data_IF_604215223493
#
_entry.id   IF_604215223493
#
_cell.length_a   1.000
_cell.length_b   1.000
_cell.length_c   1.000
_cell.angle_alpha   90.00
_cell.angle_beta   90.00
_cell.angle_gamma   90.00
#
_symmetry.space_group_name_H-M   'P 1'
#
loop_
_entity.id
_entity.type
_entity.pdbx_description
1 polymer ?
#
# COMPACT_ATOMS: atom_id res chain seq x y z
N UNK A 1 -27.24 57.47 -32.47
CA UNK A 1 -26.25 57.21 -33.31
C UNK A 1 -25.39 57.52 -32.52
N UNK A 2 -24.37 56.16 -32.88
CA UNK A 2 -24.37 54.77 -34.20
C UNK A 2 -23.86 53.69 -33.57
N UNK A 3 -24.23 52.81 -34.64
CA UNK A 3 -23.71 51.50 -34.59
C UNK A 3 -22.50 51.60 -35.37
N UNK A 4 -21.12 51.00 -34.71
CA UNK A 4 -19.93 50.54 -35.53
C UNK A 4 -19.63 49.54 -36.18
N UNK A 5 -20.10 48.59 -36.80
CA UNK A 5 -19.64 47.53 -37.34
C UNK A 5 -18.23 48.16 -37.79
N UNK A 6 -16.85 47.08 -37.39
CA UNK A 6 -15.79 47.06 -38.43
C UNK A 6 -15.06 45.69 -38.16
N UNK A 7 -14.19 45.00 -38.46
CA UNK A 7 -14.47 43.57 -39.20
C UNK A 7 -13.36 42.67 -39.04
N UNK A 8 -13.85 41.56 -38.98
CA UNK A 8 -13.25 40.55 -39.19
C UNK A 8 -11.57 40.45 -39.87
N UNK A 9 -10.87 40.29 -39.41
CA UNK A 9 -9.21 40.09 -40.27
C UNK A 9 -8.74 38.83 -39.14
N UNK A 10 -9.05 37.33 -39.99
CA UNK A 10 -8.34 36.18 -39.84
C UNK A 10 -7.00 36.38 -40.40
N UNK A 11 -5.83 36.49 -39.46
CA UNK A 11 -4.55 36.24 -39.43
C UNK A 11 -4.41 34.58 -38.74
N UNK A 12 -4.31 33.90 -38.59
CA UNK A 12 -3.77 33.11 -38.11
C UNK A 12 -2.20 32.46 -38.79
N UNK A 13 -1.36 32.84 -37.38
CA UNK A 13 -0.05 32.25 -37.42
C UNK A 13 -0.36 31.41 -36.18
N UNK A 14 0.39 30.42 -36.47
CA UNK A 14 0.54 29.59 -35.14
C UNK A 14 1.85 28.87 -35.08
N UNK A 15 2.40 29.01 -34.29
CA UNK A 15 3.87 28.80 -33.67
C UNK A 15 3.62 28.53 -32.57
N UNK A 16 3.68 26.56 -31.84
CA UNK A 16 4.54 25.91 -30.81
C UNK A 16 3.89 26.62 -29.50
N UNK A 17 3.24 25.43 -28.73
CA UNK A 17 3.41 24.92 -27.45
C UNK A 17 2.58 23.82 -27.14
N UNK A 18 3.54 22.46 -26.42
CA UNK A 18 3.25 21.00 -25.95
C UNK A 18 2.59 21.63 -24.28
N UNK A 19 1.40 20.98 -23.92
CA UNK A 19 2.05 19.54 -23.84
C UNK A 19 0.40 18.46 -23.40
N UNK A 20 0.21 17.22 -23.87
CA UNK A 20 0.30 16.00 -23.42
C UNK A 20 -1.38 15.77 -23.20
N UNK A 21 -2.35 14.93 -23.61
CA UNK A 21 -2.18 13.48 -22.69
C UNK A 21 -1.83 12.32 -23.56
N UNK A 22 -1.02 11.57 -22.63
CA UNK A 22 -0.58 10.16 -22.96
C UNK A 22 -1.98 9.35 -22.82
N UNK A 23 -2.52 9.16 -24.17
CA UNK A 23 -3.60 8.24 -24.43
C UNK A 23 -2.28 7.25 -24.49
N UNK A 24 -2.50 5.85 -22.91
CA UNK A 24 -2.33 4.64 -22.87
C UNK A 24 -2.03 4.17 -24.84
N UNK A 25 -1.42 3.90 -25.05
CA UNK A 25 -0.96 3.32 -25.84
C UNK A 25 -1.20 1.83 -26.13
N UNK A 26 -2.25 1.20 -26.95
CA UNK A 26 -2.44 0.12 -27.13
C UNK A 26 -1.47 -0.25 -27.87
N UNK A 27 -0.35 -1.15 -26.67
CA UNK A 27 0.80 -1.80 -27.37
C UNK A 27 0.07 -3.25 -28.04
N UNK A 28 -0.20 -3.19 -29.44
CA UNK A 28 -0.37 -3.87 -30.05
C UNK A 28 0.46 -4.86 -30.14
N UNK A 29 0.50 -6.16 -29.63
CA UNK A 29 2.07 -6.72 -29.53
C UNK A 29 2.15 -7.01 -30.97
N UNK A 30 3.21 -6.32 -31.29
CA UNK A 30 3.85 -6.39 -32.57
C UNK A 30 4.67 -7.60 -32.42
N UNK A 31 4.16 -8.93 -33.38
CA UNK A 31 5.27 -9.70 -33.60
C UNK A 31 6.41 -8.89 -34.44
N UNK A 32 7.68 -8.49 -34.43
CA UNK A 32 8.44 -8.25 -34.69
C UNK A 32 8.65 -8.45 -36.50
N UNK A 33 8.10 -8.09 -37.32
CA UNK A 33 7.90 -9.24 -38.53
C UNK A 33 8.24 -7.99 -39.12
N UNK A 34 9.35 -7.70 -40.37
CA UNK A 34 9.74 -7.34 -41.44
C UNK A 34 9.80 -7.50 -42.67
N UNK A 35 9.21 -6.66 -43.63
CA UNK A 35 9.52 -7.30 -45.31
C UNK A 35 10.77 -6.44 -45.87
N UNK A 36 11.40 -7.27 -46.87
CA UNK A 36 12.25 -6.03 -46.65
C UNK A 36 12.93 -6.57 -48.60
N UNK A 37 12.32 -5.55 -49.65
CA UNK A 37 12.98 -5.65 -50.78
C UNK A 37 13.96 -6.04 -50.67
N UNK A 38 14.50 -7.00 -51.68
CA UNK A 38 16.05 -7.75 -52.49
C UNK A 38 16.92 -7.05 -53.78
N UNK A 39 17.88 -6.48 -53.72
CA UNK A 39 17.98 -5.96 -55.38
C UNK A 39 17.87 -6.96 -56.31
N UNK A 40 17.50 -8.27 -56.11
CA UNK A 40 16.90 -9.17 -57.46
C UNK A 40 15.63 -9.24 -57.46
N UNK A 41 14.72 -8.46 -57.27
CA UNK A 41 13.19 -8.55 -57.50
C UNK A 41 12.83 -9.30 -56.41
N UNK A 42 13.71 -10.03 -55.58
CA UNK A 42 12.71 -10.72 -54.63
C UNK A 42 12.29 -10.36 -53.24
N UNK A 43 10.79 -10.87 -53.13
CA UNK A 43 10.67 -10.81 -51.58
C UNK A 43 11.30 -11.26 -50.55
N UNK A 44 11.28 -10.78 -49.83
CA UNK A 44 11.82 -11.45 -47.94
C UNK A 44 11.00 -10.98 -46.64
N UNK A 45 10.87 -11.86 -45.84
CA UNK A 45 10.15 -11.68 -44.79
C UNK A 45 11.70 -12.12 -43.82
N UNK A 46 11.45 -11.28 -42.94
CA UNK A 46 11.95 -11.72 -41.45
C UNK A 46 11.20 -11.28 -40.02
N UNK A 47 11.63 -12.61 -39.59
CA UNK A 47 10.90 -12.74 -37.97
C UNK A 47 11.63 -12.66 -36.93
N UNK A 48 11.74 -11.41 -36.14
CA UNK A 48 12.74 -11.40 -34.97
C UNK A 48 12.36 -12.60 -33.93
N UNK A 49 13.15 -13.45 -33.28
CA UNK A 49 12.92 -14.45 -32.58
C UNK A 49 13.81 -14.03 -30.80
N UNK A 50 13.57 -14.38 -30.26
CA UNK A 50 14.76 -14.65 -28.80
C UNK A 50 15.83 -14.66 -29.21
N UNK A 51 16.43 -15.96 -30.15
CA UNK A 51 17.44 -16.70 -30.90
C UNK A 51 17.92 -15.91 -31.87
N UNK A 52 17.29 -14.69 -31.97
CA UNK A 52 17.78 -14.03 -33.21
C UNK A 52 16.70 -13.91 -34.75
N UNK A 53 16.98 -13.21 -35.60
CA UNK A 53 16.50 -13.00 -36.88
C UNK A 53 16.55 -14.28 -38.12
N UNK A 54 14.84 -14.60 -37.74
CA UNK A 54 14.56 -15.63 -39.10
C UNK A 54 14.00 -15.10 -40.29
N UNK A 55 14.63 -16.03 -40.95
CA UNK A 55 14.16 -15.10 -42.49
C UNK A 55 13.40 -15.93 -43.69
N UNK A 56 12.57 -15.92 -44.26
CA UNK A 56 11.86 -16.44 -45.69
C UNK A 56 12.37 -15.53 -46.33
N UNK A 57 13.10 -16.25 -47.78
CA UNK A 57 13.09 -15.74 -49.16
C UNK A 57 12.68 -16.43 -50.30
N UNK A 58 12.48 -16.21 -51.15
CA UNK A 58 12.14 -16.67 -52.51
C UNK A 58 13.89 -17.25 -53.09
N UNK A 59 13.29 -18.52 -53.79
CA UNK A 59 14.42 -19.29 -54.10
C UNK A 59 14.85 -20.28 -55.01
N UNK A 60 15.58 -20.63 -55.78
CA UNK A 60 15.00 -21.06 -57.24
C UNK A 60 14.82 -22.40 -56.84
N UNK A 61 14.75 -23.22 -55.66
CA UNK A 61 13.65 -24.65 -55.52
C UNK A 61 12.72 -24.52 -54.82
N UNK A 62 12.71 -22.68 -54.18
CA UNK A 62 11.24 -23.10 -53.32
C UNK A 62 10.62 -21.78 -53.09
N UNK A 63 9.19 -21.68 -53.51
CA UNK A 63 8.36 -19.86 -53.77
C UNK A 63 8.28 -19.72 -52.04
N UNK A 64 8.22 -18.52 -52.18
CA UNK A 64 7.97 -17.72 -50.97
C UNK A 64 6.49 -18.17 -50.21
N UNK A 65 5.50 -18.21 -51.09
CA UNK A 65 4.37 -18.94 -51.08
C UNK A 65 3.96 -20.64 -50.82
N UNK A 66 5.13 -21.09 -50.97
CA UNK A 66 5.25 -22.66 -49.85
C UNK A 66 5.39 -22.43 -48.99
N UNK A 67 5.90 -21.76 -48.48
CA UNK A 67 6.49 -21.43 -47.06
C UNK A 67 5.52 -20.47 -45.87
N UNK A 68 4.65 -19.91 -46.50
CA UNK A 68 3.96 -18.69 -45.95
C UNK A 68 2.79 -19.49 -44.90
N UNK A 69 2.15 -21.11 -45.21
CA UNK A 69 1.51 -21.22 -44.02
C UNK A 69 2.13 -21.89 -43.16
N UNK A 70 3.44 -22.16 -42.99
CA UNK A 70 4.37 -22.35 -41.99
C UNK A 70 4.82 -21.56 -40.80
N UNK A 71 5.14 -20.36 -41.73
CA UNK A 71 5.00 -19.19 -41.11
C UNK A 71 3.65 -18.04 -40.60
N UNK A 72 2.68 -18.43 -41.03
CA UNK A 72 1.29 -17.57 -40.31
C UNK A 72 0.98 -18.86 -38.83
N UNK A 73 1.55 -20.36 -39.33
CA UNK A 73 1.77 -21.22 -37.71
C UNK A 73 2.33 -20.69 -36.81
N UNK A 74 3.42 -20.27 -37.21
CA UNK A 74 4.41 -19.57 -36.09
C UNK A 74 4.33 -18.50 -35.70
N UNK A 75 4.00 -17.55 -36.30
CA UNK A 75 3.19 -16.44 -36.23
C UNK A 75 1.58 -16.66 -34.58
N UNK A 76 1.07 -17.00 -35.65
CA UNK A 76 -0.67 -17.72 -34.49
C UNK A 76 0.00 -18.34 -33.18
N UNK A 77 1.21 -19.79 -33.11
CA UNK A 77 1.44 -20.05 -31.91
C UNK A 77 1.80 -19.13 -31.24
N UNK A 78 2.87 -17.97 -31.40
CA UNK A 78 3.70 -17.14 -30.51
C UNK A 78 2.56 -15.89 -30.19
N UNK A 79 1.52 -15.58 -31.23
CA UNK A 79 0.34 -14.61 -31.19
C UNK A 79 -0.08 -15.74 -29.33
N UNK A 80 -0.57 -16.44 -29.08
CA UNK A 80 -0.96 -17.35 -27.97
C UNK A 80 -0.14 -17.75 -27.42
N UNK A 81 1.16 -18.33 -27.21
CA UNK A 81 1.72 -17.82 -26.23
C UNK A 81 1.92 -16.54 -26.11
N UNK A 82 2.44 -15.65 -26.34
CA UNK A 82 2.26 -14.24 -25.55
C UNK A 82 1.14 -14.08 -24.76
N UNK A 83 -0.19 -14.51 -25.57
CA UNK A 83 -1.49 -14.08 -24.99
C UNK A 83 -1.32 -14.48 -23.96
N UNK A 84 -1.27 -16.03 -23.52
CA UNK A 84 -1.37 -16.83 -22.35
C UNK A 84 -0.14 -16.65 -21.19
N UNK A 85 0.87 -15.71 -22.20
CA UNK A 85 1.89 -15.04 -20.94
C UNK A 85 1.43 -13.83 -20.22
N UNK A 86 1.12 -12.66 -21.22
CA UNK A 86 0.41 -11.90 -20.37
C UNK A 86 -0.88 -11.66 -19.44
N UNK A 87 -2.23 -12.85 -19.44
CA UNK A 87 -2.70 -13.65 -19.22
C UNK A 87 -2.25 -13.91 -17.71
N UNK A 88 -1.12 -14.86 -18.01
CA UNK A 88 -0.95 -15.12 -16.86
C UNK A 88 0.15 -14.34 -15.60
N UNK A 89 0.93 -13.07 -16.00
CA UNK A 89 1.54 -12.16 -15.60
C UNK A 89 0.53 -11.48 -15.14
N UNK A 90 -0.62 -10.70 -15.74
CA UNK A 90 -1.55 -10.02 -14.87
C UNK A 90 -1.90 -11.07 -13.40
N UNK A 91 -3.08 -12.31 -14.10
CA UNK A 91 -3.37 -12.96 -12.98
C UNK A 91 -2.65 -13.18 -11.25
N UNK A 92 -0.84 -13.20 -11.79
CA UNK A 92 -0.07 -13.22 -10.85
C UNK A 92 0.06 -11.84 -9.93
N UNK A 93 -0.19 -10.54 -11.08
CA UNK A 93 -0.04 -9.44 -10.35
C UNK A 93 -1.26 -9.44 -9.87
N UNK A 94 -2.67 -9.70 -9.83
CA UNK A 94 -3.95 -9.19 -9.31
C UNK A 94 -3.38 -10.25 -8.27
N UNK A 95 -3.15 -11.70 -7.87
CA UNK A 95 -3.02 -12.55 -6.87
C UNK A 95 -2.11 -11.83 -5.96
N UNK A 96 -0.62 -11.63 -6.08
CA UNK A 96 0.18 -11.02 -5.55
C UNK A 96 -0.50 -9.68 -5.11
N UNK A 97 -1.93 -8.93 -5.51
CA UNK A 97 -1.95 -7.88 -4.78
C UNK A 97 -3.74 -7.96 -3.87
N UNK A 98 -4.05 -8.80 -3.77
CA UNK A 98 -4.94 -9.44 -3.42
C UNK A 98 -4.35 -9.98 -1.90
N UNK A 99 -3.25 -10.19 -2.21
CA UNK A 99 -2.28 -11.71 -0.78
C UNK A 99 -2.08 -9.98 0.05
N UNK A 100 -1.53 -9.01 -0.82
CA UNK A 100 -0.97 -7.80 0.18
C UNK A 100 -2.09 -6.78 0.54
N UNK A 101 -3.52 -6.78 0.07
CA UNK A 101 -4.35 -6.23 0.82
C UNK A 101 -4.73 -7.01 1.84
N UNK A 102 -5.31 -8.07 2.07
CA UNK A 102 -4.97 -8.92 3.27
C UNK A 102 -4.13 -9.23 4.23
N UNK A 103 -3.41 -8.91 3.84
CA UNK A 103 -1.99 -8.76 5.06
C UNK A 103 -2.00 -7.74 5.37
N UNK A 104 -2.40 -6.29 4.79
CA UNK A 104 -2.14 -4.83 5.44
C UNK A 104 -3.17 -4.92 6.57
N UNK A 105 -4.70 -5.48 6.50
CA UNK A 105 -6.16 -5.72 7.03
C UNK A 105 -5.43 -6.28 8.13
N UNK A 106 -4.78 -7.30 8.18
CA UNK A 106 -4.66 -8.57 9.40
C UNK A 106 -3.52 -7.58 10.24
N UNK A 107 -2.12 -6.99 9.35
CA UNK A 107 -1.30 -5.90 10.56
C UNK A 107 -1.92 -5.01 10.90
N UNK A 108 -2.99 -3.98 10.40
CA UNK A 108 -3.58 -3.29 11.16
C UNK A 108 -4.56 -4.07 12.58
N UNK A 109 -5.34 -4.77 12.05
CA UNK A 109 -6.14 -5.60 13.59
C UNK A 109 -4.74 -5.90 14.55
N UNK A 110 -4.14 -6.51 14.13
CA UNK A 110 -2.71 -6.82 14.88
C UNK A 110 -2.26 -5.71 15.89
N UNK A 111 -1.95 -4.86 14.81
CA UNK A 111 -1.60 -3.52 15.77
C UNK A 111 -2.33 -2.82 16.81
N UNK A 112 -3.50 -2.96 16.51
CA UNK A 112 -5.08 -2.56 17.76
C UNK A 112 -5.05 -3.62 18.19
N UNK A 113 -4.92 -4.60 18.43
CA UNK A 113 -4.71 -5.78 19.23
C UNK A 113 -3.47 -5.46 20.54
N UNK A 114 -2.29 -5.28 19.73
CA UNK A 114 -1.35 -5.05 20.29
C UNK A 114 -1.24 -3.51 21.13
N UNK A 115 -1.90 -2.67 20.65
CA UNK A 115 -1.93 -1.57 21.40
C UNK A 115 -3.11 -1.12 22.29
N UNK A 116 -4.10 -2.09 22.29
CA UNK A 116 -5.09 -2.00 23.18
C UNK A 116 -4.12 -3.16 24.73
N UNK A 117 -4.04 -4.47 23.99
CA UNK A 117 -3.02 -5.13 24.94
C UNK A 117 -1.78 -4.32 26.13
N UNK A 118 -0.82 -3.22 25.98
CA UNK A 118 0.09 -2.08 26.12
C UNK A 118 -0.83 -1.37 27.05
N UNK A 119 -1.64 -1.11 26.16
CA UNK A 119 -2.93 0.04 27.16
C UNK A 119 -3.74 -0.39 28.87
N UNK A 120 -3.55 -1.92 28.44
CA UNK A 120 -4.61 -2.58 29.82
C UNK A 120 -3.37 -3.28 30.59
N UNK A 121 -2.10 -3.05 30.27
CA UNK A 121 -1.06 -3.55 30.68
C UNK A 121 -0.71 -2.29 31.97
N UNK A 122 -0.70 -1.10 31.19
CA UNK A 122 -0.09 0.12 31.78
C UNK A 122 -1.51 0.38 32.33
N UNK A 123 -2.72 -0.04 32.43
CA UNK A 123 -4.15 0.30 33.79
C UNK A 123 -3.79 -0.68 34.72
N UNK A 124 -3.21 -1.69 34.52
CA UNK A 124 -3.52 -2.78 35.47
C UNK A 124 -2.25 -2.37 36.60
N UNK A 125 -1.26 -2.08 36.00
CA UNK A 125 0.14 -1.37 37.01
C UNK A 125 -0.39 0.16 37.33
N UNK A 126 -1.11 0.77 36.86
CA UNK A 126 -1.75 2.46 37.73
C UNK A 126 -2.75 2.00 38.81
N UNK A 127 -3.83 0.76 38.59
CA UNK A 127 -4.45 0.41 39.15
C UNK A 127 -3.95 -0.34 40.69
N UNK A 128 -2.79 -1.81 40.39
CA UNK A 128 -2.32 -2.13 41.23
C UNK A 128 -1.52 -0.68 42.45
N UNK A 129 -1.11 0.32 41.47
CA UNK A 129 -0.36 1.32 42.43
C UNK A 129 -1.21 1.90 43.59
N UNK A 130 -2.63 2.32 42.35
CA UNK A 130 -3.18 3.15 43.26
C UNK A 130 -3.71 2.21 44.46
N UNK A 131 -4.16 1.20 44.60
CA UNK A 131 -4.51 -0.02 45.57
C UNK A 131 -3.21 -0.18 47.07
N UNK A 132 -2.07 -0.45 45.99
CA UNK A 132 -0.65 -0.67 47.36
C UNK A 132 -0.95 1.36 47.90
N UNK A 133 -0.85 2.18 47.11
CA UNK A 133 -1.34 3.22 47.92
C UNK A 133 -2.14 3.85 48.79
N UNK A 134 -3.53 3.41 48.83
CA UNK A 134 -4.85 3.10 49.67
C UNK A 134 -4.48 2.15 50.62
N UNK A 135 -3.93 1.06 50.19
CA UNK A 135 -3.82 -0.31 51.88
C UNK A 135 -2.75 -0.22 52.28
N UNK A 136 -1.27 1.22 52.07
CA UNK A 136 -0.67 1.91 52.83
C UNK A 136 -1.11 2.57 53.72
N UNK A 137 -1.97 3.65 52.87
CA UNK A 137 -2.72 4.74 54.01
C UNK A 137 -3.69 4.38 55.11
N UNK A 138 -4.03 2.94 54.65
CA UNK A 138 -5.03 2.20 55.66
C UNK A 138 -4.43 2.09 56.83
N UNK A 139 -3.32 1.67 56.41
CA UNK A 139 -2.49 0.63 57.30
C UNK A 139 -1.33 1.79 58.59
N UNK A 140 -1.58 2.98 57.80
CA UNK A 140 -0.22 4.18 58.47
C UNK A 140 -1.85 4.53 59.20
N UNK A 141 -3.46 4.62 58.78
CA UNK A 141 -4.10 5.53 59.55
C UNK A 141 -4.31 4.67 61.22
N UNK A 142 -4.57 2.94 60.83
CA UNK A 142 -4.50 2.34 61.94
C UNK A 142 -3.27 2.03 62.93
N UNK A 143 -1.95 2.79 62.27
CA UNK A 143 -1.18 2.89 63.69
C UNK A 143 -1.63 4.27 64.23
N UNK A 144 -1.69 4.68 63.86
CA UNK A 144 -2.01 6.38 64.24
C UNK A 144 -2.71 6.22 64.98
N UNK A 145 -3.79 5.41 64.77
CA UNK A 145 -5.30 5.63 65.67
C UNK A 145 -4.56 5.11 67.21
N UNK A 146 -3.88 4.34 67.03
CA UNK A 146 -3.66 3.71 68.68
C UNK A 146 -1.90 4.27 69.23
N UNK A 147 -1.68 5.14 68.48
CA UNK A 147 -0.69 6.32 69.05
C UNK A 147 -1.21 7.82 69.56
N UNK A 148 -1.71 8.38 70.77
CA UNK A 148 -2.00 9.38 70.96
C UNK A 148 -0.78 10.11 70.68
N UNK A 149 -0.65 10.57 69.59
CA UNK A 149 0.59 11.10 68.96
C UNK A 149 0.04 12.85 68.92
N UNK A 150 0.20 14.17 69.34
CA UNK A 150 0.05 15.29 68.59
C UNK A 150 0.47 15.51 67.43
N UNK A 151 1.30 15.02 66.97
CA UNK A 151 1.81 14.89 65.07
C UNK A 151 0.60 14.52 64.09
N UNK A 152 -0.65 13.55 65.32
CA UNK A 152 -1.64 13.18 64.00
C UNK A 152 -2.34 14.05 63.48
N UNK A 153 -2.44 15.13 63.52
CA UNK A 153 -3.15 16.05 62.66
C UNK A 153 -2.19 16.49 61.01
N UNK A 154 -1.11 16.14 61.37
CA UNK A 154 0.04 16.53 59.97
C UNK A 154 -0.45 15.13 59.22
N UNK A 155 -0.45 13.64 60.10
CA UNK A 155 -0.66 12.64 59.66
C UNK A 155 -1.89 12.83 59.12
N UNK A 156 -2.95 13.09 59.12
CA UNK A 156 -4.47 12.90 58.49
C UNK A 156 -3.99 13.68 57.22
N UNK A 157 -3.50 14.88 57.45
CA UNK A 157 -3.20 15.81 55.88
C UNK A 157 -2.48 14.97 54.96
N UNK A 158 -1.31 14.23 55.56
CA UNK A 158 -0.70 13.40 54.77
C UNK A 158 -1.45 12.35 53.86
N UNK A 159 -2.24 11.40 54.56
CA UNK A 159 -3.45 10.72 54.16
C UNK A 159 -3.89 10.92 53.35
N UNK A 160 -4.86 12.17 53.55
CA UNK A 160 -5.21 13.07 52.15
C UNK A 160 -5.29 13.20 51.32
N UNK A 161 -3.76 13.54 50.78
CA UNK A 161 -2.75 13.95 49.68
C UNK A 161 -2.27 12.72 48.87
N UNK A 162 -2.00 11.90 50.04
CA UNK A 162 -2.19 10.56 49.59
C UNK A 162 -3.58 9.43 48.90
N UNK A 163 -4.46 9.58 49.60
CA UNK A 163 -5.46 9.51 48.82
C UNK A 163 -5.99 10.06 48.05
N UNK A 164 -5.86 11.49 47.35
CA UNK A 164 -6.31 12.18 46.26
C UNK A 164 -5.16 11.54 45.52
N UNK A 165 -3.88 11.42 45.37
CA UNK A 165 -2.84 11.05 44.35
C UNK A 165 -3.29 9.32 44.10
N UNK A 166 -3.80 8.69 44.92
CA UNK A 166 -4.20 7.46 44.63
C UNK A 166 -5.73 7.20 43.33
N UNK A 167 -6.10 8.22 43.64
CA UNK A 167 -7.48 8.61 43.05
C UNK A 167 -7.34 9.28 41.58
N UNK A 168 -6.15 10.10 41.46
CA UNK A 168 -5.68 10.65 40.75
C UNK A 168 -5.17 9.89 39.77
N UNK A 169 -4.58 9.02 40.24
CA UNK A 169 -3.70 7.63 39.22
C UNK A 169 -4.54 6.77 38.95
N UNK A 170 -5.61 6.09 39.75
CA UNK A 170 -6.11 5.08 39.09
C UNK A 170 -7.09 5.42 38.08
N UNK A 171 -7.07 4.24 37.28
CA UNK A 171 -8.10 4.49 35.89
C UNK A 171 -9.37 3.93 35.52
N UNK A 172 -9.55 3.83 36.77
CA UNK A 172 -11.34 3.47 37.04
C UNK A 172 -11.45 4.59 37.04
N UNK A 173 -11.25 6.06 37.95
CA UNK A 173 -11.74 7.29 37.58
C UNK A 173 -11.74 7.86 36.85
N UNK A 174 -11.53 7.51 34.95
CA UNK A 174 -11.47 8.09 34.00
C UNK A 174 -12.05 7.11 33.34
N UNK A 175 -13.27 7.48 32.93
CA UNK A 175 -14.39 6.96 32.20
C UNK A 175 -13.69 6.75 30.43
N UNK A 176 -13.23 7.88 30.05
CA UNK A 176 -12.62 7.81 28.96
C UNK A 176 -11.16 6.73 28.59
N UNK A 177 -10.65 6.25 29.37
CA UNK A 177 -9.90 4.97 29.46
C UNK A 177 -10.35 3.83 29.21
N UNK A 178 -11.80 3.36 29.43
CA UNK A 178 -12.42 2.10 29.53
C UNK A 178 -12.90 1.69 28.15
N UNK A 179 -12.73 2.78 27.01
CA UNK A 179 -13.19 2.36 25.54
C UNK A 179 -11.95 1.96 24.92
N UNK A 180 -12.54 0.85 24.14
CA UNK A 180 -11.74 0.59 22.49
C UNK A 180 -10.73 1.76 21.88
N UNK A 181 -9.48 1.91 22.10
CA UNK A 181 -8.69 2.76 21.25
C UNK A 181 -8.91 2.51 19.84
N UNK A 182 -9.55 3.72 19.21
CA UNK A 182 -9.18 3.85 17.81
C UNK A 182 -8.78 5.19 17.59
N UNK A 183 -7.51 4.44 16.78
CA UNK A 183 -6.67 5.90 16.54
C UNK A 183 -7.27 6.63 15.28
N UNK A 184 -7.57 8.02 15.41
CA UNK A 184 -7.50 8.88 14.01
C UNK A 184 -7.01 8.38 12.85
N UNK A 185 -5.91 7.80 13.01
CA UNK A 185 -4.89 7.42 12.28
C UNK A 185 -3.76 6.58 12.31
N UNK A 186 -3.79 5.54 11.39
CA UNK A 186 -3.04 4.27 11.06
C UNK A 186 -1.71 4.67 10.51
N UNK A 187 -0.76 4.61 10.97
CA UNK A 187 0.50 4.64 9.59
C UNK A 187 0.99 3.98 8.92
N UNK A 188 1.47 3.77 7.72
CA UNK A 188 2.22 2.87 7.38
C UNK A 188 3.55 2.16 8.22
N UNK A 189 3.95 3.35 8.47
CA UNK A 189 4.99 2.54 9.59
C UNK A 189 4.54 1.92 11.08
N UNK A 190 3.79 2.17 11.66
CA UNK A 190 3.32 1.55 12.44
C UNK A 190 2.64 -0.07 12.14
N UNK A 191 2.41 0.00 11.32
CA UNK A 191 2.06 -1.54 10.83
C UNK A 191 3.16 -2.09 10.27
N UNK A 192 4.17 -1.61 10.07
CA UNK A 192 5.62 -2.09 9.53
C UNK A 192 5.97 -3.50 10.50
N UNK A 193 6.25 -3.44 11.51
CA UNK A 193 6.34 -5.14 12.16
C UNK A 193 4.93 -6.46 11.99
N UNK A 194 3.85 -5.90 11.73
CA UNK A 194 3.20 -6.85 11.71
C UNK A 194 2.97 -7.17 10.43
N UNK A 195 3.67 -6.39 9.07
CA UNK A 195 3.23 -7.28 7.89
C UNK A 195 3.89 -8.37 7.69
N UNK A 196 3.77 -9.21 7.02
CA UNK A 196 4.72 -10.30 6.78
C UNK A 196 5.59 -10.40 5.95
N UNK A 197 6.98 -11.17 5.83
CA UNK A 197 7.70 -10.58 5.25
C UNK A 197 7.62 -10.93 3.38
N UNK A 198 8.27 -9.83 3.07
CA UNK A 198 7.77 -10.27 1.17
C UNK A 198 6.85 -8.94 0.99
N UNK A 199 6.20 -8.15 1.84
CA UNK A 199 4.96 -7.20 1.37
C UNK A 199 5.89 -6.05 2.11
N UNK A 200 5.59 -4.89 1.78
CA UNK A 200 5.77 -3.61 2.01
C UNK A 200 4.45 -2.85 2.33
N UNK A 201 4.15 -2.33 3.68
CA UNK A 201 3.11 -1.52 4.31
C UNK A 201 3.23 -0.15 3.44
N UNK A 202 3.96 0.07 2.46
CA UNK A 202 3.74 1.64 2.16
C UNK A 202 3.10 1.46 0.73
N UNK A 203 3.45 0.35 -0.12
CA UNK A 203 3.25 0.21 -1.48
C UNK A 203 2.79 -1.19 -1.77
N UNK A 204 2.04 -1.44 -2.73
CA UNK A 204 1.66 -2.93 -3.36
C UNK A 204 2.98 -3.26 -3.95
N UNK A 205 2.85 -4.69 -3.97
CA UNK A 205 3.62 -5.64 -5.38
C UNK A 205 3.40 -5.47 -6.35
N UNK A 206 3.96 -4.71 -7.20
CA UNK A 206 4.47 -4.66 -9.09
C UNK A 206 3.92 -6.02 -9.48
#
# INVERSE_FOLDING_TARGET
MPILQVPIHFRCRYSVVRPTPRISAISVCLIPLSIRPVRSGRLRLDLQTASGTRGWADRTRCRLEQKLPYLFAEIETRAAELARSRARSEDERLRRRAAWDEAIERARQDYLYQLDRDRLRDQLARSADADAIRAYCARLQARADRLDDPRAARLTEWLRWAGDEADRIDPLNRLDEWVYLVPSEILPSDLAPYVPRGFSPYRPPD
#
